data_IF_038463391037
#
_entry.id   IF_038463391037
#
_cell.length_a   1.000
_cell.length_b   1.000
_cell.length_c   1.000
_cell.angle_alpha   90.00
_cell.angle_beta   90.00
_cell.angle_gamma   90.00
#
_symmetry.space_group_name_H-M   'P 1'
#
loop_
_entity.id
_entity.type
_entity.pdbx_description
1 polymer ?
#
# COMPACT_ATOMS: atom_id res chain seq x y z
N UNK A 1 49.83 15.73 1.54
CA UNK A 1 49.08 17.32 1.01
C UNK A 1 47.83 16.09 0.41
N UNK A 2 47.03 15.64 1.14
CA UNK A 2 45.31 15.82 0.71
C UNK A 2 43.94 15.95 1.35
N UNK A 3 44.33 17.40 2.14
CA UNK A 3 43.06 17.70 2.72
C UNK A 3 42.43 18.60 2.73
N UNK A 4 42.21 19.32 1.39
CA UNK A 4 41.57 20.29 0.96
C UNK A 4 40.65 20.35 -0.88
N UNK A 5 40.07 19.38 -0.24
CA UNK A 5 38.94 19.08 -1.68
C UNK A 5 37.34 18.72 -0.97
N UNK A 6 37.12 18.88 0.39
CA UNK A 6 35.50 18.58 0.39
C UNK A 6 34.92 20.14 0.66
N UNK A 7 35.78 21.04 0.45
CA UNK A 7 34.77 22.59 1.02
C UNK A 7 34.63 23.50 0.12
N UNK A 8 33.89 22.84 -1.12
CA UNK A 8 33.16 23.97 -2.05
C UNK A 8 31.97 23.00 -2.85
N UNK A 9 31.33 22.38 -1.92
CA UNK A 9 29.98 21.56 -2.54
C UNK A 9 28.67 22.81 -1.12
N UNK A 10 28.73 23.53 -0.81
CA UNK A 10 28.03 24.11 0.35
C UNK A 10 27.70 25.82 0.05
N UNK A 11 27.77 26.26 -1.20
CA UNK A 11 27.89 27.58 -1.54
C UNK A 11 26.98 27.83 -2.67
N UNK A 12 25.72 27.57 -3.28
CA UNK A 12 24.88 27.23 -4.46
C UNK A 12 23.51 27.23 -4.11
N UNK A 13 23.01 27.60 -2.75
CA UNK A 13 21.12 27.83 -2.66
C UNK A 13 21.22 28.69 -1.29
N UNK A 14 21.73 30.34 -2.29
CA UNK A 14 21.26 31.84 -1.02
C UNK A 14 21.80 32.65 -2.37
N UNK A 15 20.87 32.83 -3.46
CA UNK A 15 20.22 34.00 -3.89
C UNK A 15 18.70 34.09 -4.06
N UNK A 16 18.03 34.27 -3.90
CA UNK A 16 16.88 34.66 -4.65
C UNK A 16 16.75 35.97 -3.63
N UNK A 17 17.11 37.43 -3.71
CA UNK A 17 16.77 38.83 -3.28
C UNK A 17 15.35 38.46 -3.59
N UNK A 18 14.36 38.57 -2.63
CA UNK A 18 12.83 39.16 -2.82
C UNK A 18 13.12 40.86 -2.62
N UNK A 19 13.06 41.36 -4.15
CA UNK A 19 12.60 42.81 -4.76
C UNK A 19 11.24 42.92 -3.64
N UNK A 20 11.35 43.65 -3.02
CA UNK A 20 10.13 44.47 -2.51
C UNK A 20 10.21 45.57 -3.28
N UNK A 21 9.10 45.91 -4.08
CA UNK A 21 8.38 47.37 -4.41
C UNK A 21 8.19 47.84 -3.45
N UNK A 22 8.38 49.32 -3.14
CA UNK A 22 8.09 50.26 -2.57
C UNK A 22 6.99 50.96 -3.04
N UNK A 23 6.03 50.87 -2.40
CA UNK A 23 4.46 51.92 -2.40
C UNK A 23 5.18 53.39 -2.42
N UNK A 24 5.31 54.00 -3.04
CA UNK A 24 5.30 55.56 -3.25
C UNK A 24 3.54 55.53 -3.25
N UNK A 25 3.39 56.79 -1.77
CA UNK A 25 2.12 56.99 -1.91
C UNK A 25 2.11 58.67 -3.26
N UNK A 26 1.85 58.77 -4.11
CA UNK A 26 1.50 59.95 -4.56
C UNK A 26 0.16 60.72 -5.47
N UNK A 27 -0.78 61.35 -4.33
CA UNK A 27 -1.98 61.66 -4.75
C UNK A 27 -1.35 62.98 -6.29
N UNK A 28 -2.83 62.78 -7.01
CA UNK A 28 -3.85 63.78 -7.70
C UNK A 28 -3.71 63.90 -8.98
N UNK A 29 -4.74 64.34 -9.76
CA UNK A 29 -5.53 64.93 -10.91
C UNK A 29 -4.95 64.31 -12.27
N UNK A 30 -6.37 64.11 -12.52
CA UNK A 30 -6.78 63.98 -13.79
C UNK A 30 -6.34 64.19 -15.58
N UNK A 31 -7.36 63.67 -16.27
CA UNK A 31 -7.28 63.81 -17.69
C UNK A 31 -6.86 62.67 -18.48
N UNK A 32 -8.60 62.09 -18.84
CA UNK A 32 -9.08 61.47 -20.06
C UNK A 32 -8.44 60.98 -21.27
N UNK A 33 -9.09 60.42 -22.23
CA UNK A 33 -9.07 59.17 -23.33
C UNK A 33 -7.83 58.37 -23.39
N UNK A 34 -7.91 57.30 -24.49
CA UNK A 34 -9.46 56.76 -25.08
C UNK A 34 -8.82 55.41 -26.01
N UNK A 35 -9.61 54.54 -26.41
CA UNK A 35 -9.59 53.59 -26.71
C UNK A 35 -8.41 52.35 -27.25
N UNK A 36 -9.31 50.84 -26.47
CA UNK A 36 -9.03 50.25 -27.81
C UNK A 36 -9.16 48.74 -27.36
N UNK A 37 -10.75 48.26 -27.24
CA UNK A 37 -11.12 47.04 -27.00
C UNK A 37 -10.46 45.73 -28.03
N UNK A 38 -9.76 43.96 -27.33
CA UNK A 38 -9.86 43.15 -28.36
C UNK A 38 -10.08 42.13 -26.94
N UNK A 39 -11.67 41.74 -26.58
CA UNK A 39 -12.32 40.43 -26.41
C UNK A 39 -11.35 39.24 -26.66
N UNK A 40 -10.82 38.23 -26.42
CA UNK A 40 -10.81 36.82 -26.84
C UNK A 40 -11.31 36.13 -25.68
N UNK A 41 -12.25 35.65 -25.44
CA UNK A 41 -12.98 34.84 -24.64
C UNK A 41 -12.55 33.33 -25.31
N UNK A 42 -11.52 32.40 -24.54
CA UNK A 42 -11.78 31.31 -24.84
C UNK A 42 -11.73 29.94 -23.82
N UNK A 43 -13.18 29.48 -24.40
CA UNK A 43 -14.05 28.55 -23.64
C UNK A 43 -13.10 27.17 -22.97
N UNK A 44 -12.47 27.46 -22.07
CA UNK A 44 -12.18 25.87 -21.95
C UNK A 44 -12.73 25.28 -21.03
N UNK A 45 -13.52 24.95 -21.60
CA UNK A 45 -14.09 23.16 -21.23
C UNK A 45 -13.52 22.26 -19.62
N UNK A 46 -13.60 22.76 -18.86
CA UNK A 46 -12.97 21.64 -17.99
C UNK A 46 -13.39 20.77 -17.87
N UNK A 47 -12.84 19.41 -18.25
CA UNK A 47 -13.38 17.69 -17.73
C UNK A 47 -13.58 17.91 -16.25
N UNK A 48 -15.13 17.82 -15.71
CA UNK A 48 -15.25 16.96 -14.64
C UNK A 48 -14.91 15.55 -14.39
N UNK A 49 -13.93 16.01 -13.62
CA UNK A 49 -13.48 14.62 -12.82
C UNK A 49 -14.40 13.62 -11.71
N UNK A 50 -14.71 12.96 -12.27
CA UNK A 50 -15.44 12.07 -11.53
C UNK A 50 -14.66 11.77 -10.51
N UNK A 51 -15.09 11.89 -9.35
CA UNK A 51 -14.74 11.57 -7.86
C UNK A 51 -15.32 10.12 -7.57
N UNK A 52 -14.96 9.00 -7.98
CA UNK A 52 -15.42 7.96 -7.58
C UNK A 52 -15.05 7.25 -6.30
N UNK A 53 -15.08 7.83 -5.41
CA UNK A 53 -14.39 7.00 -4.23
C UNK A 53 -15.01 5.93 -3.86
N UNK A 54 -14.41 4.67 -4.81
CA UNK A 54 -14.03 3.57 -3.62
C UNK A 54 -13.29 3.65 -2.91
N UNK A 55 -13.87 3.71 -1.54
CA UNK A 55 -13.00 3.08 -0.18
C UNK A 55 -12.28 1.85 -0.69
N UNK A 56 -11.14 1.87 -1.39
CA UNK A 56 -10.19 1.02 -1.37
C UNK A 56 -9.61 0.67 -0.11
N UNK A 57 -10.07 -0.07 1.00
CA UNK A 57 -9.77 -0.30 2.16
C UNK A 57 -8.00 -1.13 1.70
N UNK A 58 -7.20 -0.68 1.04
CA UNK A 58 -6.17 -1.21 1.12
C UNK A 58 -5.27 -1.45 1.93
N UNK A 59 -4.89 -2.81 1.83
CA UNK A 59 -3.84 -3.23 2.34
C UNK A 59 -2.84 -2.30 3.16
N UNK A 60 -3.10 -1.67 4.15
CA UNK A 60 -2.00 -0.55 4.64
C UNK A 60 -0.60 -0.85 4.85
N UNK A 61 0.20 -1.09 3.88
CA UNK A 61 1.93 -0.88 4.11
C UNK A 61 2.22 -0.01 4.73
N UNK A 62 1.30 1.19 5.52
CA UNK A 62 1.48 2.43 6.13
C UNK A 62 2.00 3.10 5.13
N UNK A 63 2.06 3.11 4.33
CA UNK A 63 2.07 4.04 2.74
C UNK A 63 0.64 4.16 2.27
N UNK A 64 0.42 5.62 1.58
CA UNK A 64 -0.31 5.84 0.90
C UNK A 64 -0.47 5.36 -0.31
N UNK A 65 -1.68 5.06 -1.03
CA UNK A 65 -1.40 5.18 -2.58
C UNK A 65 -0.06 5.48 -3.20
N UNK A 66 0.30 4.94 -4.32
CA UNK A 66 1.77 5.36 -4.57
C UNK A 66 0.71 6.84 -5.62
N UNK A 67 1.51 8.09 -5.82
CA UNK A 67 0.79 8.96 -6.39
C UNK A 67 2.23 9.33 -7.70
N UNK A 68 3.12 8.63 -7.99
CA UNK A 68 3.69 8.50 -8.71
C UNK A 68 4.89 7.16 -8.99
N UNK A 69 4.16 6.83 -9.77
CA UNK A 69 4.29 5.52 -10.56
C UNK A 69 5.79 5.19 -11.23
N UNK A 70 6.41 4.14 -11.85
CA UNK A 70 7.20 4.05 -12.85
C UNK A 70 6.96 4.09 -14.17
N UNK A 71 7.72 5.51 -14.49
CA UNK A 71 7.44 5.77 -16.54
C UNK A 71 6.23 6.68 -16.15
N UNK A 72 5.95 7.22 -15.13
CA UNK A 72 5.87 8.95 -14.90
C UNK A 72 7.22 9.77 -15.36
N UNK A 73 6.45 11.19 -15.22
CA UNK A 73 7.10 11.91 -15.76
C UNK A 73 8.39 12.53 -14.48
N UNK A 74 7.18 12.40 -13.34
CA UNK A 74 7.80 12.50 -11.77
C UNK A 74 9.14 11.58 -10.89
N UNK A 75 8.82 10.63 -11.44
CA UNK A 75 9.12 9.37 -11.16
C UNK A 75 11.14 9.61 -11.15
N UNK A 76 11.84 9.61 -11.81
CA UNK A 76 12.90 9.81 -12.05
C UNK A 76 13.50 11.43 -10.18
N UNK A 77 12.67 12.17 -10.53
CA UNK A 77 12.54 13.23 -9.31
C UNK A 77 12.71 12.48 -7.81
N UNK A 78 11.56 11.53 -8.25
CA UNK A 78 11.36 10.60 -6.78
C UNK A 78 12.65 10.18 -6.35
N UNK A 79 13.16 9.01 -6.77
CA UNK A 79 14.63 8.18 -7.31
C UNK A 79 15.72 9.29 -6.76
N UNK A 80 15.70 10.80 -7.42
CA UNK A 80 16.46 11.64 -7.02
C UNK A 80 16.41 11.68 -5.06
N UNK A 81 15.44 12.15 -5.12
CA UNK A 81 15.22 12.50 -3.42
C UNK A 81 15.87 11.12 -2.66
N UNK A 82 14.43 10.14 -3.00
CA UNK A 82 15.21 8.96 -2.31
C UNK A 82 16.83 8.68 -2.44
N UNK A 83 17.36 9.40 -3.20
CA UNK A 83 19.52 8.73 -3.16
C UNK A 83 19.45 10.13 -2.55
N UNK A 84 19.41 10.88 -2.40
CA UNK A 84 19.61 12.36 -1.55
C UNK A 84 19.42 12.09 0.16
N UNK A 85 18.39 11.68 0.51
CA UNK A 85 17.54 11.11 1.66
C UNK A 85 18.97 9.86 2.04
N UNK A 86 18.94 9.02 1.61
CA UNK A 86 19.45 7.71 1.46
C UNK A 86 21.42 8.29 2.14
N UNK A 87 21.69 9.13 1.37
CA UNK A 87 22.98 9.60 1.42
C UNK A 87 23.18 10.80 3.17
N UNK A 88 21.94 10.93 3.34
CA UNK A 88 21.68 12.31 4.47
C UNK A 88 21.77 11.52 5.80
N UNK A 89 20.60 9.68 5.48
CA UNK A 89 20.83 8.80 6.62
C UNK A 89 21.67 8.52 7.27
N UNK A 90 22.00 8.97 8.57
CA UNK A 90 23.50 8.15 8.89
C UNK A 90 23.66 7.11 10.02
N UNK A 91 22.48 6.99 10.72
CA UNK A 91 22.54 6.36 11.79
C UNK A 91 21.67 4.99 11.50
N UNK A 92 22.13 3.84 11.77
CA UNK A 92 22.01 2.11 11.53
C UNK A 92 20.41 2.80 11.37
N UNK A 93 19.74 2.69 12.51
CA UNK A 93 18.33 2.30 12.71
C UNK A 93 17.59 3.13 11.66
N UNK A 94 17.54 4.87 11.61
CA UNK A 94 16.76 5.35 10.61
C UNK A 94 17.26 4.89 9.68
N UNK A 95 18.33 4.11 9.05
CA UNK A 95 18.87 3.70 7.76
C UNK A 95 18.08 2.56 7.29
N UNK A 96 17.79 2.16 8.26
CA UNK A 96 16.94 0.84 8.60
C UNK A 96 15.60 1.08 8.06
N UNK A 97 15.08 1.74 8.96
CA UNK A 97 13.86 2.38 8.63
C UNK A 97 13.81 3.06 7.29
N UNK A 98 14.67 3.67 6.68
CA UNK A 98 14.16 4.34 5.91
C UNK A 98 14.06 3.20 4.04
N UNK A 99 14.96 2.13 4.64
CA UNK A 99 15.41 1.29 3.65
C UNK A 99 13.46 0.21 3.56
N UNK A 100 13.30 0.61 4.99
CA UNK A 100 11.97 -0.61 4.62
C UNK A 100 10.56 0.55 4.52
N UNK A 101 10.89 1.66 4.52
CA UNK A 101 9.73 2.92 3.54
C UNK A 101 9.85 2.80 2.33
N UNK A 102 11.19 2.69 1.70
CA UNK A 102 11.34 2.37 0.52
C UNK A 102 10.78 0.96 -0.10
N UNK A 103 11.24 0.15 0.62
CA UNK A 103 10.50 -1.29 0.02
C UNK A 103 8.85 -1.58 0.38
N UNK A 104 8.09 -0.81 1.32
CA UNK A 104 6.95 -0.74 1.31
C UNK A 104 6.12 -0.10 0.68
N UNK A 105 6.85 1.36 -0.38
CA UNK A 105 6.77 2.17 -1.30
C UNK A 105 6.68 0.95 -2.66
N UNK A 106 7.66 0.88 -3.37
CA UNK A 106 7.96 -0.33 -4.26
C UNK A 106 6.72 -1.21 -4.09
N UNK A 107 6.28 -1.92 -3.03
CA UNK A 107 5.09 -3.35 -2.95
C UNK A 107 4.07 -2.05 -3.66
N UNK A 108 3.52 -1.37 -3.11
CA UNK A 108 2.29 -0.44 -3.14
C UNK A 108 2.52 -0.03 -4.34
N UNK A 109 3.65 0.11 -5.28
CA UNK A 109 3.77 0.61 -6.82
C UNK A 109 3.83 -0.56 -7.90
N UNK A 110 3.61 -1.97 -7.08
CA UNK A 110 3.57 -3.29 -7.61
C UNK A 110 2.33 -3.60 -6.96
N UNK A 111 1.87 -3.15 -6.99
CA UNK A 111 0.27 -3.38 -6.72
C UNK A 111 -0.66 -2.50 -7.39
N UNK A 112 -0.30 -1.44 -7.59
CA UNK A 112 -1.02 -0.37 -8.45
C UNK A 112 -0.83 -0.55 -9.83
N UNK A 113 0.32 -0.82 -10.12
CA UNK A 113 0.68 -1.76 -11.72
C UNK A 113 -0.10 -2.53 -11.53
N UNK A 114 0.05 -3.62 -10.88
CA UNK A 114 -1.01 -5.07 -11.54
C UNK A 114 -2.27 -4.59 -11.67
N UNK A 115 -2.96 -3.67 -10.90
CA UNK A 115 -4.47 -3.46 -11.00
C UNK A 115 -4.70 -2.32 -12.35
N UNK A 116 -3.90 -1.63 -12.59
CA UNK A 116 -3.93 -1.07 -13.71
C UNK A 116 -3.24 -1.20 -15.09
N UNK A 117 -3.04 -3.11 -15.15
CA UNK A 117 -2.25 -3.34 -16.45
C UNK A 117 -0.83 -3.38 -16.62
N UNK A 118 -0.34 -2.30 -15.66
CA UNK A 118 0.95 -1.80 -16.16
C UNK A 118 2.10 -2.74 -15.90
N UNK A 119 2.31 -3.38 -16.82
CA UNK A 119 3.43 -4.83 -16.26
C UNK A 119 4.64 -4.94 -16.91
N UNK A 120 4.79 -3.81 -17.95
CA UNK A 120 5.90 -3.32 -18.34
C UNK A 120 6.97 -3.15 -17.69
N UNK A 121 7.03 -2.86 -16.19
CA UNK A 121 8.23 -2.43 -15.29
C UNK A 121 8.00 -3.30 -13.86
N UNK A 122 6.94 -3.96 -13.62
CA UNK A 122 7.29 -4.58 -12.71
C UNK A 122 8.43 -5.35 -12.03
N UNK A 123 8.69 -5.73 -13.10
CA UNK A 123 10.39 -6.78 -12.96
C UNK A 123 11.32 -5.82 -12.30
N UNK A 124 10.98 -4.82 -12.69
CA UNK A 124 12.03 -3.90 -12.23
C UNK A 124 11.90 -3.48 -10.93
N UNK A 125 10.17 -3.25 -10.49
CA UNK A 125 10.08 -2.45 -8.69
C UNK A 125 10.24 -3.68 -8.50
N UNK A 126 10.24 -4.91 -8.51
CA UNK A 126 10.31 -6.10 -7.85
C UNK A 126 12.12 -6.23 -7.71
N UNK A 127 12.77 -6.15 -8.49
CA UNK A 127 14.24 -6.15 -8.00
C UNK A 127 14.29 -4.81 -7.09
N UNK A 128 14.19 -3.81 -7.05
CA UNK A 128 14.12 -2.59 -6.11
C UNK A 128 13.32 -2.90 -4.80
N UNK A 129 12.25 -3.45 -4.53
CA UNK A 129 11.69 -4.38 -3.78
C UNK A 129 13.00 -4.89 -2.69
N UNK A 130 13.03 -6.28 -3.45
CA UNK A 130 14.03 -7.59 -2.97
C UNK A 130 15.10 -6.43 -2.30
N UNK A 131 15.75 -5.29 -3.58
CA UNK A 131 17.28 -4.64 -3.07
C UNK A 131 16.42 -3.79 -1.70
N UNK A 132 15.80 -3.11 -1.94
CA UNK A 132 15.60 -2.37 -0.49
C UNK A 132 15.33 -2.84 1.13
N UNK A 133 14.42 -4.31 0.79
CA UNK A 133 14.39 -4.84 1.54
C UNK A 133 15.43 -5.42 2.24
N UNK A 134 16.23 -5.86 1.60
CA UNK A 134 17.49 -6.75 1.72
C UNK A 134 18.53 -5.92 2.70
N UNK A 135 18.58 -4.56 2.17
CA UNK A 135 19.64 -3.32 2.82
C UNK A 135 18.53 -3.21 4.01
N UNK A 136 17.26 -3.17 4.34
CA UNK A 136 17.02 -3.01 5.76
C UNK A 136 17.44 -4.10 6.79
N UNK A 137 17.12 -4.95 6.06
CA UNK A 137 17.76 -6.58 7.08
C UNK A 137 18.85 -6.18 7.53
N UNK A 138 19.85 -6.36 6.48
CA UNK A 138 21.54 -5.99 6.61
C UNK A 138 21.79 -5.15 7.31
N UNK A 139 20.97 -3.71 7.22
CA UNK A 139 20.89 -2.56 8.36
C UNK A 139 20.68 -2.96 9.81
N UNK A 140 19.48 -4.02 9.75
CA UNK A 140 19.08 -4.21 11.34
C UNK A 140 19.79 -5.33 11.88
N UNK A 141 20.61 -6.30 10.83
CA UNK A 141 21.39 -7.67 11.38
C UNK A 141 22.64 -6.59 11.95
N UNK A 142 23.17 -5.39 11.69
CA UNK A 142 24.80 -4.65 11.73
C UNK A 142 24.59 -3.94 13.31
N UNK A 143 22.94 -4.03 13.62
CA UNK A 143 23.04 -3.01 14.64
C UNK A 143 23.36 -3.79 16.19
N UNK A 144 24.50 -3.74 16.67
CA UNK A 144 25.19 -4.10 17.87
C UNK A 144 24.21 -3.65 19.14
N UNK A 145 23.51 -4.47 19.74
CA UNK A 145 22.72 -3.92 20.69
C UNK A 145 23.19 -3.97 22.22
N UNK A 146 24.80 -4.22 22.27
CA UNK A 146 25.45 -3.68 23.48
C UNK A 146 25.88 -2.24 23.51
N UNK A 147 26.37 -1.84 22.33
CA UNK A 147 26.35 -0.58 22.09
C UNK A 147 24.76 0.38 22.34
N UNK A 148 24.31 0.33 22.87
CA UNK A 148 23.08 1.17 22.72
C UNK A 148 22.28 1.14 23.73
N UNK A 149 21.77 2.66 24.29
CA UNK A 149 21.44 2.84 25.61
C UNK A 149 19.93 2.09 25.78
N UNK A 150 19.48 1.97 26.68
CA UNK A 150 18.31 1.06 27.10
C UNK A 150 17.31 1.65 26.41
N UNK A 151 17.18 3.35 25.96
CA UNK A 151 15.63 3.42 25.05
C UNK A 151 16.04 3.29 23.80
N UNK A 152 17.37 3.16 23.31
CA UNK A 152 17.78 2.70 22.06
C UNK A 152 17.32 0.89 21.77
N UNK A 153 17.82 0.30 22.67
CA UNK A 153 17.35 -1.37 22.30
C UNK A 153 16.07 -1.14 22.44
N UNK A 154 15.02 -0.33 22.86
CA UNK A 154 13.70 -0.87 22.85
C UNK A 154 13.31 -0.27 21.50
N UNK A 155 13.75 0.80 20.67
CA UNK A 155 13.33 1.49 19.85
C UNK A 155 13.68 0.56 18.75
N UNK A 156 15.15 -0.12 18.97
CA UNK A 156 15.42 -1.23 17.89
C UNK A 156 14.52 -2.09 18.12
N UNK A 157 13.95 -3.40 19.06
CA UNK A 157 13.17 -3.85 18.97
C UNK A 157 11.76 -3.92 18.41
N UNK A 158 11.19 -2.47 19.31
CA UNK A 158 10.14 -2.17 17.86
C UNK A 158 10.27 -1.78 16.01
N UNK A 159 11.49 -1.73 16.05
CA UNK A 159 12.09 -1.66 14.11
C UNK A 159 12.19 -3.11 14.04
N UNK A 160 12.52 -3.71 14.78
CA UNK A 160 12.73 -5.30 14.23
C UNK A 160 11.10 -5.87 14.08
N UNK A 161 10.13 -5.69 14.95
CA UNK A 161 8.90 -6.01 15.05
C UNK A 161 8.40 -5.41 13.75
N UNK A 162 8.45 -4.88 13.56
CA UNK A 162 7.55 -3.59 12.56
C UNK A 162 8.42 -4.45 11.26
N UNK A 163 9.88 -4.53 11.07
CA UNK A 163 9.96 -5.48 9.94
C UNK A 163 9.35 -6.53 9.81
N UNK A 164 9.52 -7.40 10.63
CA UNK A 164 9.01 -8.65 10.29
C UNK A 164 7.62 -8.88 9.67
N UNK A 165 6.27 -7.73 11.12
CA UNK A 165 5.08 -7.23 10.20
C UNK A 165 4.88 -7.12 8.79
N UNK A 166 6.05 -6.59 8.73
CA UNK A 166 5.76 -5.47 7.15
C UNK A 166 6.42 -7.04 6.58
N UNK A 167 7.16 -7.73 6.80
CA UNK A 167 7.43 -9.00 6.16
C UNK A 167 6.64 -10.12 5.86
N UNK A 168 5.64 -10.03 6.50
CA UNK A 168 4.13 -10.83 6.22
C UNK A 168 3.59 -10.25 5.88
N UNK A 169 3.42 -8.86 5.61
CA UNK A 169 2.23 -8.13 4.88
C UNK A 169 2.70 -8.12 3.35
N UNK A 170 3.76 -7.93 3.20
CA UNK A 170 4.58 -7.68 1.83
C UNK A 170 4.42 -9.37 0.90
N UNK A 171 4.32 -10.56 1.94
CA UNK A 171 4.02 -12.39 1.31
C UNK A 171 2.55 -11.44 0.88
N UNK A 172 1.71 -11.47 1.67
CA UNK A 172 0.39 -11.52 1.20
C UNK A 172 -0.25 -10.18 0.09
N UNK A 173 0.39 -9.52 0.08
CA UNK A 173 0.49 -8.80 -1.39
C UNK A 173 0.77 -8.87 -2.35
N UNK A 174 2.28 -9.66 -2.48
CA UNK A 174 2.67 -10.17 -3.42
C UNK A 174 1.80 -11.72 -3.71
N UNK A 175 1.94 -12.25 -2.90
CA UNK A 175 0.72 -13.46 -3.29
C UNK A 175 -0.78 -12.98 -4.08
N UNK A 176 -1.23 -11.80 -3.80
CA UNK A 176 -2.15 -11.06 -4.75
C UNK A 176 -1.97 -10.56 -5.99
N UNK A 177 -0.64 -10.13 -5.83
CA UNK A 177 -0.32 -9.55 -7.08
C UNK A 177 0.43 -10.32 -8.03
N UNK A 178 0.61 -11.78 -7.66
CA UNK A 178 1.26 -12.86 -8.41
C UNK A 178 -0.10 -13.23 -9.73
N UNK A 179 -1.45 -13.24 -8.99
CA UNK A 179 -2.08 -13.90 -9.91
C UNK A 179 -2.70 -12.69 -10.76
N UNK A 180 -2.58 -11.59 -11.25
CA UNK A 180 -3.18 -10.40 -11.57
C UNK A 180 -1.48 -10.12 -12.75
N UNK A 181 -0.39 -10.98 -12.60
CA UNK A 181 0.24 -10.22 -13.37
C UNK A 181 0.56 -11.42 -14.77
N UNK A 182 1.11 -10.67 -15.67
CA UNK A 182 1.54 -12.25 -16.66
C UNK A 182 2.21 -12.99 -16.02
N UNK A 183 2.47 -14.18 -16.49
CA UNK A 183 2.58 -15.69 -15.85
C UNK A 183 4.42 -15.34 -15.86
N UNK A 184 5.30 -14.82 -16.55
CA UNK A 184 6.11 -14.03 -16.57
C UNK A 184 7.17 -13.66 -15.29
N UNK A 185 6.22 -12.66 -15.27
CA UNK A 185 6.34 -11.36 -14.26
C UNK A 185 5.72 -12.37 -12.79
N UNK A 186 4.54 -13.07 -12.67
CA UNK A 186 4.15 -14.01 -11.53
C UNK A 186 5.47 -14.87 -11.24
N UNK A 187 6.04 -15.70 -12.07
CA UNK A 187 6.98 -16.20 -11.91
C UNK A 187 8.32 -15.95 -10.97
N UNK A 188 8.81 -14.45 -11.22
CA UNK A 188 9.33 -13.86 -10.39
C UNK A 188 8.95 -13.46 -8.87
N UNK A 189 7.54 -13.04 -8.77
CA UNK A 189 6.82 -13.20 -7.90
C UNK A 189 6.88 -14.10 -6.69
N UNK A 190 6.37 -15.15 -7.43
CA UNK A 190 6.39 -16.38 -6.49
C UNK A 190 7.71 -17.03 -5.88
N UNK A 191 9.30 -16.47 -6.76
CA UNK A 191 10.65 -16.95 -6.22
C UNK A 191 10.96 -15.91 -5.10
N UNK A 192 10.06 -14.53 -5.16
CA UNK A 192 9.93 -13.80 -3.69
C UNK A 192 9.32 -14.20 -2.75
N UNK A 193 7.98 -14.75 -2.75
CA UNK A 193 7.10 -15.23 -1.78
C UNK A 193 7.97 -16.24 -1.61
N UNK A 194 8.03 -17.62 -1.91
CA UNK A 194 9.24 -18.81 -1.78
C UNK A 194 10.52 -18.05 -0.79
N UNK A 195 11.53 -17.44 -1.36
CA UNK A 195 12.69 -16.49 -0.61
C UNK A 195 11.83 -15.84 0.68
N UNK A 196 10.73 -14.90 0.55
CA UNK A 196 10.61 -14.25 2.22
C UNK A 196 9.66 -15.80 3.14
N UNK A 197 9.03 -16.30 3.18
CA UNK A 197 8.44 -17.68 3.35
C UNK A 197 9.70 -18.24 3.97
N UNK A 198 10.70 -18.62 3.61
CA UNK A 198 12.00 -19.28 3.59
C UNK A 198 12.42 -18.80 4.73
N UNK A 199 12.75 -17.76 4.71
CA UNK A 199 13.48 -16.48 5.91
C UNK A 199 12.79 -16.73 6.89
N UNK A 200 11.52 -16.63 7.02
CA UNK A 200 10.29 -16.22 8.30
C UNK A 200 10.26 -17.65 9.02
N UNK A 201 10.38 -18.94 8.55
CA UNK A 201 10.76 -20.42 8.53
C UNK A 201 12.03 -20.82 9.35
N UNK A 202 12.97 -19.95 9.09
CA UNK A 202 14.42 -20.07 9.65
C UNK A 202 14.44 -19.16 10.85
N UNK A 203 13.43 -18.23 10.75
CA UNK A 203 13.59 -17.50 11.99
C UNK A 203 12.75 -18.04 13.03
N UNK A 204 11.74 -18.29 12.63
CA UNK A 204 10.52 -19.00 13.45
C UNK A 204 11.28 -20.15 14.05
N UNK A 205 11.88 -21.22 13.45
CA UNK A 205 13.13 -22.54 13.97
C UNK A 205 13.63 -21.78 15.12
N UNK A 206 14.12 -20.51 15.21
CA UNK A 206 15.31 -20.50 15.93
C UNK A 206 14.69 -19.56 17.38
N UNK A 207 13.06 -18.94 16.87
CA UNK A 207 12.56 -18.20 18.14
C UNK A 207 12.09 -19.75 19.49
N UNK A 208 11.68 -18.76 20.49
CA UNK A 208 11.54 -19.72 21.63
C UNK A 208 10.05 -19.61 21.74
N UNK A 209 9.63 -20.53 22.51
CA UNK A 209 8.14 -21.06 22.34
C UNK A 209 7.00 -19.39 22.49
N UNK A 210 7.62 -18.94 23.32
CA UNK A 210 7.15 -17.26 23.61
C UNK A 210 7.08 -16.28 22.26
N UNK A 211 8.55 -16.33 21.88
CA UNK A 211 8.40 -15.80 20.57
C UNK A 211 7.63 -16.36 19.41
N UNK A 212 7.34 -17.30 19.11
CA UNK A 212 6.45 -18.25 18.26
C UNK A 212 5.03 -17.11 18.59
N UNK A 213 4.57 -17.88 20.04
CA UNK A 213 2.91 -17.52 20.19
C UNK A 213 3.01 -16.11 20.02
N UNK A 214 3.53 -15.08 20.39
CA UNK A 214 3.95 -13.78 19.67
C UNK A 214 3.66 -13.63 18.64
N UNK A 215 4.21 -14.32 17.60
CA UNK A 215 4.20 -14.03 16.18
C UNK A 215 2.85 -14.86 15.65
N UNK A 216 2.56 -15.38 16.70
CA UNK A 216 1.01 -15.60 15.84
C UNK A 216 0.04 -15.05 16.49
N UNK A 217 0.17 -14.38 17.85
CA UNK A 217 -1.31 -13.35 18.08
C UNK A 217 -0.92 -12.37 16.83
N UNK A 218 0.21 -11.83 17.08
CA UNK A 218 0.58 -10.66 15.15
C UNK A 218 0.01 -10.87 14.87
N UNK A 219 -0.01 -11.95 14.14
CA UNK A 219 -0.02 -12.40 12.46
C UNK A 219 -1.55 -12.66 12.17
N UNK A 220 -2.58 -13.46 13.38
CA UNK A 220 -3.94 -13.27 13.65
C UNK A 220 -4.28 -11.47 13.67
N UNK A 221 -3.54 -10.84 14.33
CA UNK A 221 -3.84 -9.51 14.45
C UNK A 221 -3.47 -8.49 13.11
N UNK A 222 -2.55 -9.09 12.74
CA UNK A 222 -2.18 -8.59 10.70
C UNK A 222 -3.71 -9.23 10.05
N UNK A 223 -4.08 -10.21 10.41
CA UNK A 223 -5.34 -10.88 9.22
C UNK A 223 -6.75 -10.03 10.08
N UNK A 224 -6.55 -10.00 11.49
CA UNK A 224 -7.77 -8.90 11.32
C UNK A 224 -7.88 -7.39 10.80
N UNK A 225 -6.87 -6.79 10.78
CA UNK A 225 -6.17 -5.35 10.38
C UNK A 225 -6.40 -5.43 8.99
N UNK A 226 -5.86 -6.36 8.34
CA UNK A 226 -6.29 -6.54 6.74
C UNK A 226 -7.50 -6.29 6.00
N UNK A 227 -8.42 -6.48 7.12
CA UNK A 227 -10.10 -6.35 6.86
C UNK A 227 -10.59 -7.24 6.05
N UNK A 228 -12.17 -7.67 6.33
CA UNK A 228 -12.95 -8.47 5.27
C UNK A 228 -12.70 -8.19 3.90
N UNK A 229 -11.60 -7.56 3.46
CA UNK A 229 -11.48 -7.79 1.81
C UNK A 229 -11.15 -8.83 1.69
N UNK A 230 -11.92 -9.52 0.57
CA UNK A 230 -12.88 -10.96 -0.11
C UNK A 230 -11.37 -11.57 -0.48
N UNK A 231 -11.02 -12.54 0.45
CA UNK A 231 -9.51 -13.56 -0.01
C UNK A 231 -8.26 -13.12 0.59
N UNK A 232 -8.30 -12.19 1.47
CA UNK A 232 -7.48 -11.28 2.10
C UNK A 232 -6.79 -12.53 3.55
N UNK A 233 -7.49 -12.80 4.32
CA UNK A 233 -7.50 -13.56 5.18
C UNK A 233 -7.73 -14.93 4.76
N UNK A 234 -8.08 -15.57 3.77
CA UNK A 234 -7.69 -16.91 3.25
C UNK A 234 -6.31 -16.58 3.06
N UNK A 235 -5.38 -16.08 2.44
CA UNK A 235 -3.96 -15.71 1.44
C UNK A 235 -3.06 -15.40 2.59
N UNK A 236 -3.77 -14.96 4.07
CA UNK A 236 -2.69 -15.02 5.46
C UNK A 236 -2.84 -16.23 6.15
N UNK A 237 -3.57 -17.40 6.10
CA UNK A 237 -3.76 -18.09 6.86
C UNK A 237 -3.18 -19.32 5.91
N UNK A 238 -3.36 -19.10 4.31
CA UNK A 238 -2.19 -19.97 3.49
C UNK A 238 -0.81 -19.74 3.82
N UNK A 239 -0.36 -18.35 3.86
CA UNK A 239 0.88 -17.81 4.18
C UNK A 239 1.35 -18.51 5.53
N UNK A 240 0.58 -18.68 6.15
CA UNK A 240 0.52 -19.21 7.80
C UNK A 240 0.86 -20.74 7.53
N UNK A 241 0.15 -21.48 7.42
CA UNK A 241 0.16 -22.66 6.94
C UNK A 241 1.48 -23.49 5.87
N UNK A 242 1.57 -22.65 4.72
CA UNK A 242 2.97 -22.82 4.18
C UNK A 242 4.26 -22.81 5.59
N UNK A 243 4.49 -21.53 5.84
CA UNK A 243 5.61 -21.14 6.57
C UNK A 243 5.92 -22.34 7.72
N UNK A 244 4.59 -22.85 8.31
CA UNK A 244 4.07 -23.75 9.39
C UNK A 244 4.46 -25.44 8.97
N UNK A 245 4.25 -25.43 7.78
CA UNK A 245 4.56 -27.03 7.35
C UNK A 245 5.88 -27.11 7.41
N UNK A 246 7.10 -26.13 7.07
CA UNK A 246 7.88 -25.66 6.61
C UNK A 246 9.08 -26.06 8.48
N UNK A 247 8.54 -25.54 9.57
CA UNK A 247 8.78 -25.62 10.81
C UNK A 247 8.84 -26.96 11.33
N UNK A 248 9.85 -27.93 11.75
CA UNK A 248 9.67 -28.91 12.42
C UNK A 248 9.58 -29.40 13.78
N UNK A 249 8.81 -28.33 14.12
CA UNK A 249 8.40 -28.05 15.96
C UNK A 249 6.90 -28.35 15.88
N UNK A 250 6.77 -29.83 16.21
CA UNK A 250 5.23 -30.14 16.66
C UNK A 250 4.49 -29.45 17.58
N UNK A 251 4.76 -28.91 18.33
CA UNK A 251 3.82 -27.97 19.25
C UNK A 251 3.14 -26.74 18.60
N UNK A 252 4.40 -26.17 17.53
CA UNK A 252 3.86 -25.27 16.78
C UNK A 252 2.84 -25.54 15.99
N UNK A 253 2.97 -26.71 15.43
CA UNK A 253 2.12 -27.73 14.42
C UNK A 253 0.63 -27.13 14.85
N UNK A 254 0.64 -28.18 16.13
CA UNK A 254 -1.06 -28.46 16.97
C UNK A 254 -1.37 -27.06 16.79
N UNK A 255 -0.68 -26.33 17.79
CA UNK A 255 -1.80 -24.71 17.83
C UNK A 255 -1.65 -24.33 16.69
N UNK A 256 -1.16 -24.06 15.42
CA UNK A 256 -1.57 -23.74 13.97
C UNK A 256 -2.80 -24.30 13.40
N UNK A 257 -2.80 -25.67 13.61
CA UNK A 257 -4.03 -26.75 13.31
C UNK A 257 -5.16 -26.19 14.14
N UNK A 258 -5.13 -26.04 15.50
CA UNK A 258 -6.35 -25.40 16.01
C UNK A 258 -6.57 -24.22 15.67
N UNK A 259 -5.79 -22.99 15.35
CA UNK A 259 -6.38 -22.26 14.72
C UNK A 259 -7.00 -22.10 13.05
N UNK A 260 -6.40 -22.82 12.36
CA UNK A 260 -6.61 -23.38 10.94
C UNK A 260 -8.25 -23.88 10.93
N UNK A 261 -8.95 -24.90 12.04
CA UNK A 261 -10.19 -25.13 12.34
C UNK A 261 -11.05 -24.38 13.06
N UNK A 262 -10.46 -23.50 13.95
CA UNK A 262 -11.07 -22.20 14.59
C UNK A 262 -11.50 -21.08 13.10
N UNK A 263 -10.18 -21.06 12.51
CA UNK A 263 -10.83 -19.83 11.53
C UNK A 263 -11.81 -20.81 10.22
N UNK A 264 -11.62 -21.85 9.73
CA UNK A 264 -12.40 -22.70 9.03
C UNK A 264 -13.60 -22.13 9.50
N UNK A 265 -14.20 -22.47 10.71
CA UNK A 265 -15.51 -22.62 11.42
C UNK A 265 -16.12 -21.39 11.33
N UNK A 266 -14.75 -20.33 11.96
CA UNK A 266 -15.20 -18.70 11.25
C UNK A 266 -15.61 -18.30 9.49
N UNK A 267 -15.00 -18.61 8.50
CA UNK A 267 -15.20 -18.51 7.59
C UNK A 267 -16.57 -19.19 7.11
N UNK A 268 -16.43 -20.74 7.25
CA UNK A 268 -18.03 -21.31 6.91
C UNK A 268 -19.25 -20.66 7.41
N UNK A 269 -19.36 -20.14 8.77
CA UNK A 269 -20.56 -18.89 9.22
C UNK A 269 -20.20 -18.03 8.38
N UNK A 270 -19.57 -17.42 7.80
CA UNK A 270 -19.39 -16.17 6.88
C UNK A 270 -19.75 -16.34 5.44
N UNK A 271 -19.99 -17.46 5.01
CA UNK A 271 -20.62 -17.98 3.50
C UNK A 271 -21.73 -18.13 3.88
N UNK A 272 -22.31 -19.03 5.15
CA UNK A 272 -23.66 -19.01 5.24
C UNK A 272 -24.52 -17.94 5.45
N UNK A 273 -24.03 -16.95 6.06
CA UNK A 273 -24.64 -15.77 5.94
C UNK A 273 -24.54 -15.10 5.45
N UNK A 274 -23.30 -15.34 4.12
CA UNK A 274 -23.37 -14.56 2.49
C UNK A 274 -24.83 -15.05 1.91
N UNK A 275 -25.04 -16.67 2.05
CA UNK A 275 -25.69 -17.10 0.92
C UNK A 275 -27.16 -16.64 1.74
N UNK A 276 -27.73 -16.73 2.49
CA UNK A 276 -28.75 -16.23 3.61
C UNK A 276 -29.31 -14.60 2.71
N UNK A 277 -28.12 -13.99 2.67
CA UNK A 277 -28.26 -12.35 2.58
C UNK A 277 -28.10 -12.64 0.52
N UNK A 278 -27.72 -12.81 -0.09
CA UNK A 278 -27.59 -13.07 -1.17
C UNK A 278 -29.25 -13.78 -1.92
N UNK A 279 -29.94 -15.01 -1.16
CA UNK A 279 -31.01 -15.75 -1.07
C UNK A 279 -32.38 -14.36 -1.17
N UNK A 280 -31.97 -13.77 0.32
CA UNK A 280 -33.06 -12.37 0.43
C UNK A 280 -32.84 -11.44 -0.58
N UNK A 281 -31.69 -10.95 -1.17
CA UNK A 281 -31.48 -10.03 -2.34
C UNK A 281 -32.62 -10.53 -3.15
N UNK A 282 -32.17 -11.83 -3.44
CA UNK A 282 -33.09 -11.80 -5.08
C UNK A 282 -34.63 -12.03 -4.42
N UNK A 283 -34.89 -12.63 -3.49
CA UNK A 283 -36.57 -12.88 -3.02
C UNK A 283 -36.62 -10.95 -3.21
N UNK A 284 -36.45 -9.79 -2.63
CA UNK A 284 -36.68 -8.81 -2.29
C UNK A 284 -36.48 -7.92 -4.24
N UNK A 285 -35.34 -8.54 -4.88
CA UNK A 285 -35.62 -8.25 -6.81
C UNK A 285 -36.54 -8.62 -7.15
N UNK A 286 -37.34 -10.22 -7.20
CA UNK A 286 -38.42 -10.92 -7.54
C UNK A 286 -39.86 -9.72 -6.98
N UNK A 287 -39.89 -9.65 -6.01
CA UNK A 287 -41.17 -8.82 -5.36
C UNK A 287 -40.66 -7.22 -5.94
N UNK A 288 -40.01 -6.64 -6.35
CA UNK A 288 -39.85 -5.47 -6.87
C UNK A 288 -39.96 -5.20 -8.53
N UNK A 289 -39.92 -6.67 -9.23
CA UNK A 289 -40.34 -6.88 -10.79
C UNK A 289 -41.75 -6.94 -10.14
N UNK A 290 -41.96 -7.74 -9.39
CA UNK A 290 -44.03 -8.18 -9.26
C UNK A 290 -44.44 -6.67 -9.48
N UNK A 291 -44.05 -5.92 -8.47
CA UNK A 291 -44.88 -4.51 -7.97
C UNK A 291 -44.51 -3.94 -9.12
N UNK A 292 -43.08 -3.59 -10.01
CA UNK A 292 -43.50 -2.65 -11.03
C UNK A 292 -44.37 -3.29 -12.29
N UNK A 293 -44.70 -4.71 -12.57
CA UNK A 293 -45.38 -5.57 -13.23
C UNK A 293 -46.73 -5.06 -13.16
N UNK A 294 -47.13 -5.13 -11.94
CA UNK A 294 -48.53 -4.79 -11.55
C UNK A 294 -49.09 -3.53 -11.80
N UNK A 295 -47.51 -2.31 -11.62
CA UNK A 295 -48.28 -1.22 -11.37
C UNK A 295 -47.99 -0.64 -12.86
N UNK A 296 -47.24 -1.39 -14.08
CA UNK A 296 -47.58 -1.02 -15.48
C UNK A 296 -48.71 -1.51 -15.80
N UNK A 297 -49.55 -2.45 -15.63
CA UNK A 297 -51.04 -3.06 -15.55
C UNK A 297 -51.79 -2.32 -15.38
N UNK A 298 -51.48 -1.65 -14.27
CA UNK A 298 -52.81 -0.77 -14.02
C UNK A 298 -52.67 0.64 -14.78
N UNK A 299 -51.37 1.19 -14.82
CA UNK A 299 -51.16 2.30 -15.70
C UNK A 299 -51.66 2.07 -16.92
N UNK A 300 -51.64 0.88 -17.71
CA UNK A 300 -52.41 0.28 -19.07
C UNK A 300 -53.95 0.51 -18.74
N UNK A 301 -54.60 0.12 -17.84
CA UNK A 301 -55.85 0.27 -17.32
C UNK A 301 -56.49 1.36 -17.31
N UNK A 302 -55.82 1.97 -16.51
CA UNK A 302 -56.23 3.86 -16.40
C UNK A 302 -55.92 4.37 -17.60
N UNK A 303 -55.08 4.22 -18.44
CA UNK A 303 -54.92 4.92 -20.11
C UNK A 303 -56.31 4.29 -20.99
N UNK A 304 -56.74 3.04 -20.87
CA UNK A 304 -57.91 2.53 -21.93
C UNK A 304 -58.79 3.39 -21.47
N UNK A 305 -59.82 3.33 -19.58
CA UNK A 305 -60.24 4.27 -19.28
C UNK A 305 -60.47 5.48 -19.64
N UNK A 306 -59.62 6.41 -19.88
CA UNK A 306 -59.53 7.69 -20.35
C UNK A 306 -59.91 8.03 -21.63
N UNK A 307 -59.69 6.59 -22.56
CA UNK A 307 -60.02 7.03 -24.36
C UNK A 307 -61.76 6.85 -24.34
N UNK A 308 -62.49 6.47 -23.66
CA UNK A 308 -64.13 6.55 -23.62
C UNK A 308 -64.66 7.75 -22.98
#
# INVERSE_FOLDING_TARGET
MLKNIFLSLALAFSLLLVASPKIALAEDTSATEDTTTATTEETATVPEESSDATTDTSLDLETSDPSVLPGSFWYPFKKFFESVQEKLTIKPESKAAFYMQIANERLSEIKKMAKLDKTEKIDQVIAEYKEKNGKAKERLDKIDPEKLTDEQKKKLEVLKEKFDENGLRHIAVLERVRDQVPEKAGLKIQENIDAAKNRLSERLEKMTTEEKDATEKRLESIIEKIGDEEGAKADAIRILKNVTEKVKDETVREKIKDLEEEQAEKIKKIEEARKEVIEKALELKKRTTEIKDNAMEKIEEAKEAVKY
#
